data_IF_353735980621
#
_entry.id   IF_353735980621
#
_cell.length_a   1.000
_cell.length_b   1.000
_cell.length_c   1.000
_cell.angle_alpha   90.00
_cell.angle_beta   90.00
_cell.angle_gamma   90.00
#
_symmetry.space_group_name_H-M   'P 1'
#
loop_
_entity.id
_entity.type
_entity.pdbx_description
1 polymer ?
#
# COMPACT_ATOMS: atom_id res chain seq x y z
N UNK A 1 -18.47 -23.02 11.84
CA UNK A 1 -17.38 -22.30 10.52
C UNK A 1 -17.72 -23.80 9.64
N UNK A 2 -17.76 -23.30 8.34
CA UNK A 2 -17.82 -24.24 7.15
C UNK A 2 -16.11 -24.29 6.94
N UNK A 3 -15.41 -25.15 7.01
CA UNK A 3 -14.05 -25.04 6.79
C UNK A 3 -13.68 -24.55 5.50
N UNK A 4 -12.87 -23.39 5.65
CA UNK A 4 -12.30 -22.60 4.04
C UNK A 4 -11.39 -23.57 3.36
N UNK A 5 -11.81 -23.77 2.51
CA UNK A 5 -10.64 -24.85 1.95
C UNK A 5 -10.00 -23.70 0.60
N UNK A 6 -8.49 -23.62 1.07
CA UNK A 6 -8.19 -22.56 0.10
C UNK A 6 -7.53 -23.06 -1.27
N UNK A 7 -8.75 -22.19 -2.04
CA UNK A 7 -8.32 -22.36 -3.70
C UNK A 7 -7.91 -20.98 -4.50
N UNK A 8 -7.35 -21.52 -5.43
CA UNK A 8 -6.47 -20.32 -6.02
C UNK A 8 -7.22 -19.82 -7.15
N UNK A 9 -7.19 -18.79 -7.45
CA UNK A 9 -7.59 -18.28 -9.03
C UNK A 9 -6.92 -18.95 -10.12
N UNK A 10 -8.37 -19.40 -11.07
CA UNK A 10 -8.69 -20.20 -12.13
C UNK A 10 -7.09 -19.34 -13.20
N UNK A 11 -7.41 -18.02 -13.23
CA UNK A 11 -6.58 -17.21 -14.34
C UNK A 11 -5.23 -16.28 -13.45
N UNK A 12 -4.87 -16.21 -12.63
CA UNK A 12 -3.81 -15.65 -11.41
C UNK A 12 -2.96 -16.79 -10.53
N UNK A 13 -2.48 -16.61 -9.55
CA UNK A 13 -2.23 -17.15 -8.08
C UNK A 13 -3.33 -16.73 -6.76
N UNK A 14 -4.11 -15.67 -6.94
CA UNK A 14 -4.32 -14.97 -5.66
C UNK A 14 -5.72 -16.44 -5.24
N UNK A 15 -5.57 -16.56 -3.82
CA UNK A 15 -5.96 -17.39 -2.71
C UNK A 15 -7.79 -16.63 -2.28
N UNK A 16 -8.70 -17.36 -1.97
CA UNK A 16 -9.52 -17.15 -2.15
C UNK A 16 -9.55 -16.72 -0.32
N UNK A 17 -8.28 -17.06 0.37
CA UNK A 17 -8.28 -16.51 1.83
C UNK A 17 -7.98 -14.85 1.56
N UNK A 18 -7.43 -14.49 0.36
CA UNK A 18 -7.15 -12.92 0.93
C UNK A 18 -8.38 -12.33 1.16
N UNK A 19 -8.28 -11.51 2.60
CA UNK A 19 -9.30 -10.50 2.99
C UNK A 19 -9.85 -9.93 1.43
N UNK A 20 -11.37 -9.82 2.07
CA UNK A 20 -12.04 -8.90 1.06
C UNK A 20 -12.18 -8.85 -0.53
N UNK A 21 -11.64 -10.34 -0.83
CA UNK A 21 -11.55 -11.19 -2.70
C UNK A 21 -12.49 -11.58 -2.47
N UNK A 22 -13.86 -10.87 -3.79
CA UNK A 22 -14.82 -11.84 -3.71
C UNK A 22 -14.08 -12.72 -5.10
N UNK A 23 -15.07 -14.18 -5.27
CA UNK A 23 -14.26 -14.80 -6.42
C UNK A 23 -15.84 -15.63 -7.14
N UNK A 24 -15.66 -15.12 -8.70
CA UNK A 24 -16.71 -15.98 -9.54
C UNK A 24 -16.47 -16.61 -10.61
N UNK A 25 -16.95 -17.87 -10.13
CA UNK A 25 -16.68 -19.03 -11.03
C UNK A 25 -15.28 -19.28 -11.20
N UNK A 26 -14.83 -19.61 -9.72
CA UNK A 26 -13.30 -19.37 -9.23
C UNK A 26 -12.02 -18.53 -10.17
N UNK A 27 -12.39 -17.35 -10.56
CA UNK A 27 -12.23 -16.20 -10.92
C UNK A 27 -11.79 -14.87 -9.96
N UNK A 28 -10.51 -14.35 -9.11
CA UNK A 28 -10.89 -13.48 -8.34
C UNK A 28 -11.07 -12.11 -9.31
N UNK A 29 -12.21 -11.36 -8.11
CA UNK A 29 -12.15 -10.39 -8.59
C UNK A 29 -10.97 -9.59 -9.45
N UNK A 30 -9.93 -9.29 -9.12
CA UNK A 30 -8.59 -8.49 -9.52
C UNK A 30 -8.29 -9.31 -11.23
N UNK A 31 -8.84 -10.11 -11.34
CA UNK A 31 -8.98 -10.99 -12.63
C UNK A 31 -9.71 -10.35 -13.61
N UNK A 32 -11.22 -10.23 -12.95
CA UNK A 32 -12.43 -9.84 -13.77
C UNK A 32 -12.07 -8.20 -13.88
N UNK A 33 -11.69 -7.08 -12.86
CA UNK A 33 -11.13 -5.66 -12.99
C UNK A 33 -10.73 -5.73 -14.19
N UNK A 34 -9.13 -6.49 -13.99
CA UNK A 34 -7.93 -6.07 -15.28
C UNK A 34 -8.85 -6.94 -16.91
N UNK A 35 -9.70 -7.54 -16.80
CA UNK A 35 -10.42 -7.37 -17.79
C UNK A 35 -11.59 -6.63 -18.51
N UNK A 36 -12.13 -6.37 -17.35
CA UNK A 36 -13.26 -5.10 -17.52
C UNK A 36 -12.45 -3.55 -18.38
N UNK A 37 -11.23 -3.73 -17.76
CA UNK A 37 -10.09 -2.31 -17.83
C UNK A 37 -10.18 -2.07 -19.54
N UNK A 38 -10.48 -2.91 -20.32
CA UNK A 38 -10.51 -2.93 -21.41
C UNK A 38 -11.44 -1.99 -21.96
N UNK A 39 -12.81 -2.30 -21.30
CA UNK A 39 -14.07 -1.39 -22.00
C UNK A 39 -13.99 -0.23 -21.70
N UNK A 40 -12.81 0.13 -20.80
CA UNK A 40 -13.05 1.49 -20.12
C UNK A 40 -12.49 2.85 -21.65
N UNK A 41 -13.41 3.75 -21.44
CA UNK A 41 -13.21 4.55 -21.94
C UNK A 41 -12.04 6.07 -21.04
N UNK A 42 -10.83 5.57 -21.67
CA UNK A 42 -9.73 6.15 -21.09
C UNK A 42 -9.45 7.76 -21.53
N UNK A 43 -9.69 8.14 -22.68
CA UNK A 43 -9.77 9.28 -22.82
C UNK A 43 -10.67 10.29 -22.26
N UNK A 44 -12.07 9.64 -21.92
CA UNK A 44 -13.11 10.42 -21.33
C UNK A 44 -12.37 10.46 -19.80
N UNK A 45 -12.09 9.05 -19.44
CA UNK A 45 -11.62 9.62 -17.99
C UNK A 45 -10.51 10.79 -18.01
N UNK A 46 -9.48 10.75 -18.96
CA UNK A 46 -8.54 11.67 -18.65
C UNK A 46 -8.99 13.11 -18.99
N UNK A 47 -10.25 13.61 -19.88
CA UNK A 47 -11.32 14.58 -20.03
C UNK A 47 -11.54 14.63 -18.51
N UNK A 48 -12.36 14.27 -17.46
CA UNK A 48 -12.84 14.12 -16.78
C UNK A 48 -11.68 15.04 -14.70
N UNK A 49 -10.37 14.16 -15.35
CA UNK A 49 -9.36 14.60 -14.66
C UNK A 49 -8.94 16.09 -14.94
N UNK A 50 -8.96 16.46 -16.27
CA UNK A 50 -8.14 17.80 -16.71
C UNK A 50 -9.15 19.10 -16.03
N UNK A 51 -10.53 18.46 -16.05
CA UNK A 51 -11.69 19.25 -15.95
C UNK A 51 -11.75 19.65 -14.39
N UNK A 52 -11.64 18.30 -13.36
CA UNK A 52 -11.27 18.30 -12.00
C UNK A 52 -10.21 19.26 -11.52
N UNK A 53 -9.14 19.39 -12.33
CA UNK A 53 -7.53 19.98 -11.76
C UNK A 53 -7.65 21.25 -12.47
N UNK A 54 -8.61 21.68 -12.94
CA UNK A 54 -9.19 23.01 -13.50
C UNK A 54 -9.94 24.01 -12.70
N UNK A 55 -11.33 22.85 -12.37
CA UNK A 55 -11.94 23.28 -11.02
C UNK A 55 -11.15 23.74 -9.84
N UNK A 56 -10.67 22.53 -9.43
CA UNK A 56 -9.86 22.84 -8.46
C UNK A 56 -9.24 23.80 -8.15
N UNK A 57 -8.63 24.40 -8.56
CA UNK A 57 -7.72 25.72 -8.83
C UNK A 57 -6.52 26.05 -8.05
N UNK A 58 -5.70 26.60 -8.01
CA UNK A 58 -4.83 27.08 -6.76
C UNK A 58 -5.20 28.01 -5.56
N UNK A 59 -5.32 27.51 -4.57
CA UNK A 59 -5.64 28.25 -3.52
C UNK A 59 -4.77 29.41 -2.85
N UNK A 60 -3.87 29.71 -3.68
CA UNK A 60 -2.65 30.72 -3.48
C UNK A 60 -1.71 29.85 -2.68
N UNK A 61 -1.74 28.57 -2.32
CA UNK A 61 -0.81 28.08 -1.78
C UNK A 61 0.62 27.80 -2.31
N UNK A 62 0.36 27.69 -3.78
CA UNK A 62 1.93 27.72 -5.07
C UNK A 62 1.47 26.20 -5.41
N UNK A 63 0.59 25.13 -5.04
CA UNK A 63 0.39 23.91 -5.59
C UNK A 63 -1.09 23.35 -5.89
N UNK A 64 -1.18 22.88 -6.81
CA UNK A 64 -2.77 22.82 -7.48
C UNK A 64 -3.30 21.14 -6.49
N UNK A 65 -2.28 20.35 -6.23
CA UNK A 65 -2.67 19.23 -5.38
C UNK A 65 -1.72 18.65 -4.59
N UNK A 66 -2.23 17.95 -3.53
CA UNK A 66 -1.07 16.56 -3.03
C UNK A 66 -1.17 15.75 -3.81
N UNK A 67 -0.15 15.04 -3.81
CA UNK A 67 0.27 13.36 -4.38
C UNK A 67 0.48 12.90 -2.57
N UNK A 68 0.28 11.62 -2.51
CA UNK A 68 0.54 10.98 -1.49
C UNK A 68 1.88 9.92 -2.17
N UNK A 69 2.63 9.83 -1.44
CA UNK A 69 4.17 9.53 -2.01
C UNK A 69 4.98 9.09 -0.78
N UNK A 70 5.69 7.68 -1.41
CA UNK A 70 6.38 6.87 -0.45
C UNK A 70 8.17 7.21 -1.28
N UNK A 71 8.24 7.87 -2.66
CA UNK A 71 9.66 7.80 -3.14
C UNK A 71 9.65 6.67 -4.04
N UNK A 72 8.57 5.58 -3.76
CA UNK A 72 8.21 4.31 -5.01
C UNK A 72 7.64 4.78 -6.45
N UNK A 73 7.84 3.48 -7.10
CA UNK A 73 7.50 3.49 -8.66
C UNK A 73 6.04 4.06 -8.51
N UNK A 74 5.45 3.91 -7.99
CA UNK A 74 3.88 4.18 -8.33
C UNK A 74 4.17 5.62 -7.82
N UNK A 75 3.80 6.56 -6.78
CA UNK A 75 4.08 7.72 -6.75
C UNK A 75 4.99 8.48 -7.08
N UNK A 76 6.48 7.96 -8.10
CA UNK A 76 6.86 8.63 -8.33
C UNK A 76 6.15 8.81 -10.47
N UNK A 77 5.89 8.03 -10.76
CA UNK A 77 5.17 7.77 -11.57
C UNK A 77 4.07 8.96 -12.18
N UNK A 78 3.08 8.79 -10.94
CA UNK A 78 1.87 9.27 -10.66
C UNK A 78 2.27 10.90 -10.86
N UNK A 79 3.51 11.39 -9.60
CA UNK A 79 3.98 12.86 -9.86
C UNK A 79 4.08 13.52 -11.00
N UNK A 80 5.39 12.35 -11.89
CA UNK A 80 5.91 13.30 -13.37
C UNK A 80 5.00 13.17 -14.44
N UNK A 81 3.61 11.80 -14.57
CA UNK A 81 2.30 12.10 -14.96
C UNK A 81 1.34 13.38 -14.63
N UNK A 82 1.89 13.71 -13.67
CA UNK A 82 0.39 15.20 -13.03
C UNK A 82 1.33 16.13 -13.94
N UNK A 83 3.21 16.32 -13.41
CA UNK A 83 3.94 17.45 -13.68
C UNK A 83 3.48 17.03 -15.15
N UNK A 84 3.61 16.36 -15.87
CA UNK A 84 3.56 16.44 -17.36
C UNK A 84 1.59 17.31 -17.91
N UNK A 85 0.73 17.11 -17.30
CA UNK A 85 -0.53 17.68 -17.24
C UNK A 85 -0.10 19.29 -17.53
N UNK A 86 0.93 19.88 -16.70
CA UNK A 86 1.55 20.95 -16.28
C UNK A 86 0.87 21.71 -14.71
N UNK A 87 0.45 20.21 -13.98
CA UNK A 87 0.04 20.33 -12.29
C UNK A 87 1.25 20.51 -11.49
N UNK A 88 1.15 21.59 -10.41
CA UNK A 88 2.19 21.56 -9.76
C UNK A 88 1.95 20.83 -8.37
N UNK A 89 2.31 19.88 -8.37
CA UNK A 89 1.75 19.06 -6.88
C UNK A 89 2.83 19.27 -5.90
N UNK A 90 2.40 19.16 -4.55
CA UNK A 90 3.27 19.29 -3.17
C UNK A 90 2.97 17.56 -2.65
N UNK A 91 4.31 16.77 -2.58
CA UNK A 91 4.54 15.88 -2.47
C UNK A 91 4.37 15.53 -1.09
N UNK A 92 3.61 14.78 -0.81
CA UNK A 92 3.60 14.13 0.99
C UNK A 92 3.86 12.89 1.10
N UNK A 93 4.86 12.96 1.79
CA UNK A 93 4.78 11.57 2.85
C UNK A 93 5.12 11.63 3.94
N UNK A 94 4.16 10.20 4.90
CA UNK A 94 3.93 9.51 5.40
C UNK A 94 5.65 8.65 6.23
N UNK A 95 6.10 9.55 6.55
CA UNK A 95 7.86 8.57 7.20
C UNK A 95 7.10 7.12 6.95
N UNK A 96 7.56 5.98 6.60
CA UNK A 96 7.80 4.62 6.91
C UNK A 96 8.00 3.96 8.27
N UNK A 97 7.84 2.99 8.89
CA UNK A 97 8.09 2.61 10.35
C UNK A 97 9.48 2.26 10.62
N UNK A 98 10.32 2.22 9.11
CA UNK A 98 11.76 2.31 9.55
C UNK A 98 11.87 2.21 8.05
N UNK A 99 11.81 3.61 7.78
CA UNK A 99 12.86 4.03 6.18
C UNK A 99 14.12 3.12 6.44
N UNK A 100 14.34 2.73 4.54
CA UNK A 100 15.65 2.28 4.43
C UNK A 100 16.27 3.17 3.63
N UNK A 101 17.81 2.86 3.68
CA UNK A 101 18.62 3.48 2.51
C UNK A 101 17.97 3.79 1.47
N UNK A 102 17.57 3.11 0.62
CA UNK A 102 17.13 3.28 -0.91
C UNK A 102 15.65 3.77 -0.68
N UNK A 103 15.12 3.78 0.22
CA UNK A 103 13.52 4.66 0.58
C UNK A 103 14.15 5.89 0.57
N UNK A 104 14.77 6.25 1.26
CA UNK A 104 15.37 7.82 1.76
C UNK A 104 16.02 7.92 0.32
N UNK A 105 16.79 7.40 -0.33
CA UNK A 105 17.35 8.03 -1.76
C UNK A 105 16.73 8.29 -2.50
N UNK A 106 15.37 7.71 -2.94
CA UNK A 106 14.34 7.46 -3.99
C UNK A 106 13.72 8.85 -3.53
N UNK A 107 13.46 8.78 -2.19
CA UNK A 107 12.32 10.48 -1.60
C UNK A 107 13.11 11.63 -2.13
N UNK A 108 14.16 11.76 -1.58
CA UNK A 108 15.71 12.79 -2.24
C UNK A 108 15.16 12.65 -3.82
N UNK A 109 15.57 11.78 -4.49
CA UNK A 109 15.39 11.84 -5.97
C UNK A 109 14.32 12.33 -6.53
N UNK A 110 13.45 12.20 -5.80
CA UNK A 110 11.79 12.48 -5.95
C UNK A 110 12.15 14.11 -6.06
N UNK A 111 12.53 14.99 -4.88
CA UNK A 111 12.39 16.38 -4.76
C UNK A 111 13.07 17.13 -5.60
N UNK A 112 13.82 16.03 -7.10
CA UNK A 112 14.07 17.11 -8.08
C UNK A 112 13.26 17.29 -9.16
N UNK A 113 12.07 16.90 -8.98
CA UNK A 113 11.02 17.27 -9.57
C UNK A 113 9.60 17.99 -8.97
N UNK A 114 9.57 17.98 -8.02
CA UNK A 114 8.79 18.76 -7.08
C UNK A 114 9.00 18.78 -5.75
N UNK A 115 7.95 20.17 -4.70
CA UNK A 115 8.68 19.91 -3.20
C UNK A 115 8.10 18.92 -2.68
N UNK A 116 8.23 18.76 -1.77
CA UNK A 116 8.35 17.41 -1.02
C UNK A 116 7.87 17.91 0.34
N UNK A 117 7.18 17.45 1.26
CA UNK A 117 6.93 17.45 2.63
C UNK A 117 6.81 16.13 3.56
N UNK A 118 7.61 15.53 3.85
CA UNK A 118 8.02 14.55 5.28
C UNK A 118 7.69 14.87 6.56
N UNK A 119 6.38 14.23 6.60
CA UNK A 119 5.44 13.83 7.86
C UNK A 119 6.28 12.94 9.04
N UNK A 120 6.78 12.82 9.85
CA UNK A 120 7.62 11.78 10.84
C UNK A 120 7.02 11.52 11.96
N UNK A 121 6.09 10.55 12.08
CA UNK A 121 5.25 11.02 13.83
C UNK A 121 6.20 11.03 14.54
N UNK A 122 5.63 10.55 16.25
CA UNK A 122 6.85 10.02 17.08
C UNK A 122 7.24 8.74 16.96
N UNK A 123 8.84 8.60 17.06
CA UNK A 123 8.75 7.07 16.58
C UNK A 123 9.15 6.25 17.33
N UNK A 124 8.87 6.44 18.88
CA UNK A 124 8.53 5.48 20.00
C UNK A 124 7.38 5.31 20.00
N UNK A 125 6.46 6.19 19.92
CA UNK A 125 4.84 5.93 19.53
C UNK A 125 4.76 5.03 18.63
N UNK A 126 5.59 5.02 17.27
CA UNK A 126 5.57 4.55 15.77
C UNK A 126 5.78 2.97 16.56
N UNK A 127 6.85 2.71 17.07
CA UNK A 127 7.77 1.29 17.72
C UNK A 127 6.40 0.90 18.85
N UNK A 128 5.79 1.21 19.33
CA UNK A 128 5.00 0.75 20.30
C UNK A 128 3.61 0.48 19.50
N UNK A 129 3.16 1.41 18.46
CA UNK A 129 2.14 0.35 17.61
C UNK A 129 2.19 0.06 16.64
N UNK A 130 3.37 -0.15 16.41
CA UNK A 130 4.28 -1.68 15.53
C UNK A 130 4.07 -3.08 16.11
N UNK A 131 4.55 -2.74 17.63
CA UNK A 131 3.89 -4.16 18.43
C UNK A 131 2.65 -4.37 18.76
N UNK A 132 1.83 -3.33 19.04
CA UNK A 132 0.78 -3.61 19.02
C UNK A 132 0.15 -4.33 18.04
N UNK A 133 0.22 -3.78 16.40
CA UNK A 133 -0.14 -4.03 15.47
C UNK A 133 0.01 -5.19 15.28
N UNK A 134 1.03 -6.04 15.26
CA UNK A 134 1.63 -7.32 15.13
C UNK A 134 1.08 -8.21 16.28
N UNK A 135 0.94 -7.89 17.71
CA UNK A 135 0.51 -8.68 18.23
C UNK A 135 -0.92 -8.75 18.80
N UNK A 136 -2.30 -8.01 17.93
CA UNK A 136 -2.97 -7.65 17.71
C UNK A 136 -4.22 -8.44 16.71
N UNK A 137 -3.54 -7.80 15.89
CA UNK A 137 -3.59 -7.99 14.15
C UNK A 137 -3.60 -8.92 13.46
N UNK A 138 -2.14 -8.95 13.74
CA UNK A 138 -0.72 -9.96 12.80
C UNK A 138 -0.48 -9.14 11.89
N UNK A 139 0.11 -7.64 11.94
CA UNK A 139 0.37 -6.58 10.97
C UNK A 139 1.26 -6.12 11.84
N UNK A 140 2.58 -5.81 11.50
CA UNK A 140 3.14 -4.83 12.00
C UNK A 140 3.52 -3.08 11.43
N UNK A 141 2.62 -3.36 10.28
CA UNK A 141 2.35 -2.30 9.22
C UNK A 141 1.63 -1.70 9.64
N UNK A 142 0.48 -1.72 10.42
CA UNK A 142 -0.64 -1.37 10.78
C UNK A 142 -0.79 -0.01 11.01
N UNK A 143 0.49 0.77 11.73
CA UNK A 143 0.35 1.94 11.89
C UNK A 143 0.64 2.94 10.76
N UNK A 144 1.20 2.44 9.43
CA UNK A 144 1.82 2.64 8.27
C UNK A 144 0.39 2.74 7.21
N UNK A 145 -0.11 1.55 7.18
CA UNK A 145 -1.66 2.09 6.52
C UNK A 145 -2.18 2.98 7.12
N UNK A 146 -2.68 3.26 8.48
CA UNK A 146 -3.17 4.10 9.13
C UNK A 146 -2.38 5.80 8.52
N UNK A 147 -1.42 5.60 8.99
CA UNK A 147 -0.65 6.81 8.66
C UNK A 147 -0.75 7.66 7.03
N UNK A 148 -0.55 6.70 6.21
CA UNK A 148 -0.49 6.74 4.87
C UNK A 148 -1.95 7.73 4.21
N UNK A 149 -2.89 7.57 4.65
CA UNK A 149 -3.99 7.91 4.65
C UNK A 149 -4.11 9.42 5.36
N UNK A 150 -3.81 9.18 6.92
CA UNK A 150 -3.87 10.33 7.50
C UNK A 150 -3.20 11.69 7.42
N UNK A 151 -2.24 11.38 7.16
CA UNK A 151 -1.06 12.38 6.55
C UNK A 151 -1.26 13.22 5.68
N UNK A 152 -1.11 12.94 4.35
CA UNK A 152 -1.64 13.72 3.29
C UNK A 152 -2.94 14.49 3.38
N UNK A 153 -3.80 13.92 4.07
CA UNK A 153 -4.80 14.88 4.30
C UNK A 153 -5.29 15.76 5.21
N UNK A 154 -4.60 15.44 6.30
CA UNK A 154 -4.10 16.15 7.23
C UNK A 154 -3.29 17.64 6.59
N UNK A 155 -2.10 17.59 5.68
CA UNK A 155 -1.58 18.57 5.34
C UNK A 155 -2.31 18.93 4.15
N UNK A 156 -3.09 18.50 3.50
CA UNK A 156 -4.50 18.88 2.24
C UNK A 156 -5.11 19.78 3.37
N UNK A 157 -5.55 20.08 4.28
CA UNK A 157 -6.71 20.80 5.46
C UNK A 157 -5.89 21.45 5.76
N UNK A 158 -4.81 21.56 6.58
CA UNK A 158 -3.79 22.65 6.92
C UNK A 158 -3.23 23.31 6.21
N UNK A 159 -2.95 23.37 4.84
CA UNK A 159 -2.46 24.08 3.68
C UNK A 159 -3.53 25.04 2.81
N UNK A 160 -5.02 24.41 3.31
CA UNK A 160 -6.35 24.58 2.62
C UNK A 160 -6.17 23.82 0.84
N UNK A 161 -5.58 22.94 0.55
CA UNK A 161 -5.36 22.56 -0.77
C UNK A 161 -6.43 21.40 -0.94
N UNK A 162 -7.49 21.61 -2.16
CA UNK A 162 -8.90 20.54 -2.28
C UNK A 162 -8.40 19.43 -2.43
N UNK A 163 -7.43 19.06 -3.40
CA UNK A 163 -7.31 17.53 -4.07
C UNK A 163 -5.85 17.17 -3.87
N UNK A 164 -6.27 15.89 -3.08
CA UNK A 164 -5.11 14.42 -3.15
C UNK A 164 -5.41 13.89 -3.77
N UNK A 165 -4.26 13.17 -4.67
CA UNK A 165 -4.12 11.81 -5.18
C UNK A 165 -3.44 10.75 -4.60
N UNK A 166 -3.87 9.56 -4.39
CA UNK A 166 -3.22 8.45 -4.31
C UNK A 166 -3.40 7.40 -5.55
N UNK A 167 -2.55 6.40 -5.50
CA UNK A 167 -1.95 5.81 -6.88
C UNK A 167 -3.27 4.62 -6.90
N UNK A 168 -2.88 3.60 -7.59
CA UNK A 168 -4.28 2.76 -7.53
C UNK A 168 -5.34 2.83 -6.82
N UNK A 169 -6.52 2.33 -6.95
CA UNK A 169 -7.62 1.62 -6.53
C UNK A 169 -7.34 0.25 -5.80
N UNK A 170 -6.96 -0.12 -5.33
CA UNK A 170 -6.82 -1.45 -4.61
C UNK A 170 -7.68 -2.69 -4.34
N UNK A 171 -8.92 -2.18 -4.88
CA UNK A 171 -9.68 -3.21 -5.11
C UNK A 171 -9.49 -3.70 -6.76
N UNK A 172 -9.38 -2.80 -7.34
CA UNK A 172 -9.51 -2.77 -8.81
C UNK A 172 -8.21 -3.51 -9.13
N UNK A 173 -7.02 -3.21 -8.47
CA UNK A 173 -5.59 -3.94 -8.55
C UNK A 173 -5.53 -5.26 -7.87
N UNK A 174 -5.78 -5.61 -6.75
CA UNK A 174 -5.75 -7.02 -6.39
C UNK A 174 -6.83 -7.54 -5.77
N UNK A 175 -8.19 -6.85 -6.25
CA UNK A 175 -9.47 -7.75 -5.40
C UNK A 175 -10.12 -7.15 -4.70
N UNK A 176 -11.56 -6.70 -4.64
CA UNK A 176 -12.22 -6.46 -3.67
C UNK A 176 -13.78 -7.10 -3.68
N UNK A 177 -14.80 -6.38 -3.12
CA UNK A 177 -16.13 -6.89 -2.49
C UNK A 177 -16.65 -6.32 -4.61
N UNK A 178 -17.57 -6.50 -5.30
CA UNK A 178 -18.03 -6.46 -6.76
C UNK A 178 -18.82 -5.25 -6.69
N UNK A 179 -17.98 -4.29 -7.55
CA UNK A 179 -18.36 -2.98 -7.85
C UNK A 179 -17.60 -2.13 -6.67
N UNK A 180 -16.75 -2.44 -6.22
CA UNK A 180 -15.47 -1.52 -5.53
C UNK A 180 -14.48 -1.26 -6.48
N UNK A 181 -14.64 -1.83 -7.33
CA UNK A 181 -13.17 -1.54 -8.82
C UNK A 181 -13.31 -0.35 -9.19
N UNK A 182 -14.90 -0.38 -9.00
CA UNK A 182 -15.23 1.47 -10.07
C UNK A 182 -14.85 2.45 -9.61
N UNK A 183 -14.30 2.27 -7.70
CA UNK A 183 -14.22 3.78 -6.93
C UNK A 183 -13.11 4.51 -7.04
N UNK A 184 -13.28 5.78 -7.76
CA UNK A 184 -12.27 7.04 -8.19
C UNK A 184 -12.08 7.38 -6.67
N UNK A 185 -12.75 7.62 -6.07
CA UNK A 185 -12.57 8.91 -5.08
C UNK A 185 -12.37 7.84 -3.64
N UNK A 186 -11.38 8.29 -2.91
CA UNK A 186 -11.11 7.70 -1.73
C UNK A 186 -11.73 7.84 -0.23
N UNK A 187 -13.31 8.33 -0.11
CA UNK A 187 -13.86 8.21 0.90
C UNK A 187 -13.52 8.08 2.02
N UNK A 188 -14.18 8.77 3.39
CA UNK A 188 -14.06 7.78 4.80
C UNK A 188 -14.31 6.49 5.06
N UNK A 189 -15.32 6.26 4.04
CA UNK A 189 -16.10 5.23 4.56
C UNK A 189 -15.14 4.34 3.11
N UNK A 190 -14.65 4.28 2.27
CA UNK A 190 -13.36 3.28 2.21
C UNK A 190 -12.18 3.38 2.62
N UNK A 191 -11.62 4.31 3.32
CA UNK A 191 -10.84 4.25 4.36
C UNK A 191 -10.57 2.83 5.55
N UNK A 192 -11.96 2.92 6.07
CA UNK A 192 -12.65 2.59 6.77
C UNK A 192 -12.96 0.89 6.90
N UNK A 193 -13.36 1.13 5.70
CA UNK A 193 -13.70 -0.81 4.70
C UNK A 193 -12.07 -1.26 4.49
N UNK A 194 -11.60 -0.51 3.75
CA UNK A 194 -10.52 -1.23 2.81
C UNK A 194 -9.01 -0.67 3.18
N UNK A 195 -9.02 0.60 4.65
CA UNK A 195 -7.80 1.08 4.78
C UNK A 195 -6.78 -0.50 5.56
N UNK A 196 -6.93 -1.01 5.50
CA UNK A 196 -5.78 -2.18 5.80
C UNK A 196 -6.06 -2.04 7.25
N UNK A 197 -6.98 -1.76 8.09
CA UNK A 197 -6.93 -1.76 10.14
C UNK A 197 -7.39 -3.14 10.45
N UNK A 198 -7.46 -4.17 9.71
CA UNK A 198 -7.93 -5.33 10.24
C UNK A 198 -8.69 -5.52 11.65
N UNK A 199 -9.57 -4.38 11.58
CA UNK A 199 -10.81 -4.58 12.78
C UNK A 199 -10.39 -3.68 13.95
N UNK A 200 -8.53 -3.33 14.01
CA UNK A 200 -8.39 -2.33 15.21
C UNK A 200 -8.20 -0.97 14.49
N UNK A 201 -9.29 0.14 15.25
CA UNK A 201 -9.60 1.40 14.75
C UNK A 201 -7.95 2.27 15.25
N UNK A 202 -8.35 3.15 14.52
CA UNK A 202 -7.31 4.55 15.67
C UNK A 202 -7.35 4.54 17.19
N UNK A 203 -8.53 4.17 17.64
CA UNK A 203 -8.96 5.09 18.75
C UNK A 203 -9.18 3.86 19.65
N UNK A 204 -8.82 2.14 19.27
CA UNK A 204 -9.15 1.27 19.88
C UNK A 204 -7.51 1.05 20.97
N UNK A 205 -6.50 1.79 20.02
CA UNK A 205 -5.50 1.71 20.92
C UNK A 205 -4.83 2.79 21.80
N UNK A 206 -6.05 3.75 21.99
CA UNK A 206 -5.75 4.63 22.96
C UNK A 206 -5.95 3.32 24.51
N UNK A 207 -4.42 3.89 25.71
CA UNK A 207 -4.34 3.48 26.45
C UNK A 207 -3.59 1.96 26.26
N UNK A 208 -3.74 1.26 25.36
CA UNK A 208 -2.70 0.20 25.07
C UNK A 208 -0.85 0.78 25.32
N UNK A 209 0.08 0.04 26.14
CA UNK A 209 0.93 0.36 26.24
C UNK A 209 0.98 1.66 26.16
N UNK A 210 0.86 2.31 27.14
CA UNK A 210 0.83 3.79 27.69
C UNK A 210 0.62 4.53 26.08
N UNK A 211 0.00 4.46 25.59
CA UNK A 211 -0.53 5.25 24.01
C UNK A 211 -1.34 6.18 24.87
N UNK A 212 -1.26 7.58 24.50
CA UNK A 212 -2.11 8.53 24.90
C UNK A 212 -2.99 8.88 23.36
N UNK A 213 -3.94 9.67 24.32
CA UNK A 213 -4.71 10.54 23.01
C UNK A 213 -4.03 11.77 22.18
N UNK A 214 -3.00 12.13 22.92
CA UNK A 214 -1.61 12.78 21.81
C UNK A 214 -1.27 12.44 21.34
N UNK A 215 -0.72 10.98 21.85
CA UNK A 215 0.43 10.10 20.80
C UNK A 215 -0.21 9.68 19.58
N UNK A 216 -1.92 9.89 19.38
CA UNK A 216 -2.55 9.28 18.50
C UNK A 216 -2.73 10.38 17.44
N UNK A 217 -2.42 11.38 17.36
CA UNK A 217 -2.81 12.84 16.63
C UNK A 217 -2.52 12.92 14.97
N UNK A 218 -1.27 12.35 15.16
CA UNK A 218 -0.84 11.80 13.21
C UNK A 218 -1.40 10.50 13.05
N UNK A 219 -2.25 10.06 13.63
CA UNK A 219 -2.82 8.69 13.20
C UNK A 219 -4.52 8.64 13.28
N UNK A 220 -5.03 10.12 13.48
CA UNK A 220 -6.61 10.51 12.96
C UNK A 220 -6.68 11.62 12.35
N UNK A 221 -7.68 11.46 11.78
CA UNK A 221 -8.10 12.03 10.68
C UNK A 221 -8.67 13.75 11.22
N UNK A 222 -8.09 14.94 10.16
CA UNK A 222 -8.69 15.66 10.32
C UNK A 222 -10.26 15.72 10.82
N UNK A 223 -10.88 16.92 11.79
CA UNK A 223 -12.52 17.50 11.93
C UNK A 223 -13.13 17.26 10.65
N UNK A 224 -14.30 16.46 10.87
CA UNK A 224 -14.99 16.60 9.26
C UNK A 224 -15.32 18.22 9.14
N UNK A 225 -15.82 19.02 9.97
CA UNK A 225 -15.88 20.22 9.54
C UNK A 225 -15.00 21.09 9.12
N UNK A 226 -13.43 20.57 9.19
CA UNK A 226 -12.24 21.13 8.91
C UNK A 226 -12.18 20.37 6.99
N UNK A 227 -12.61 19.43 7.07
CA UNK A 227 -12.30 18.82 5.34
C UNK A 227 -13.08 19.32 4.71
N UNK A 228 -14.60 19.88 5.36
CA UNK A 228 -15.50 20.33 4.99
C UNK A 228 -15.21 21.13 4.18
N UNK A 229 -14.51 22.41 5.22
CA UNK A 229 -14.37 23.66 5.17
C UNK A 229 -13.50 23.85 3.94
N UNK A 230 -12.32 23.52 3.73
CA UNK A 230 -11.86 22.99 2.45
C UNK A 230 -12.32 22.59 1.59
N UNK A 231 -13.25 21.45 1.67
CA UNK A 231 -13.88 21.10 0.25
C UNK A 231 -12.72 19.77 -0.40
N UNK A 232 -12.10 19.04 0.96
CA UNK A 232 -10.84 18.58 0.50
C UNK A 232 -11.73 17.27 -0.53
N UNK A 233 -10.97 16.88 -1.67
CA UNK A 233 -11.31 15.55 -2.12
C UNK A 233 -10.45 14.96 -2.65
N UNK A 234 -10.40 13.13 -2.50
CA UNK A 234 -9.43 12.55 -2.42
C UNK A 234 -9.49 11.36 -3.83
N UNK A 235 -7.94 11.12 -4.32
CA UNK A 235 -8.62 10.42 -6.25
C UNK A 235 -7.70 9.21 -6.01
N UNK A 236 -8.25 8.29 -6.58
CA UNK A 236 -7.05 6.99 -7.04
C UNK A 236 -6.55 8.02 -8.47
N UNK A 237 -5.54 8.16 -8.39
CA UNK A 237 -5.29 8.78 -9.93
C UNK A 237 -4.60 7.57 -11.16
N UNK A 238 -5.28 6.09 -10.75
CA UNK A 238 -4.84 5.47 -11.21
C UNK A 238 -6.44 4.90 -12.34
N UNK A 239 -7.51 5.79 -11.76
CA UNK A 239 -8.48 5.95 -12.10
C UNK A 239 -8.45 6.52 -13.70
N UNK A 240 -7.85 7.37 -13.82
CA UNK A 240 -7.89 8.45 -14.80
C UNK A 240 -6.89 8.18 -16.27
N UNK A 241 -6.08 7.58 -15.33
CA UNK A 241 -4.74 8.14 -17.06
C UNK A 241 -4.10 7.24 -17.04
N UNK A 242 -5.28 5.90 -17.59
CA UNK A 242 -5.06 4.55 -17.95
C UNK A 242 -5.05 3.39 -17.30
N UNK A 243 -5.24 1.95 -18.06
CA UNK A 243 -4.96 1.13 -17.60
C UNK A 243 -3.22 0.96 -15.84
N UNK A 244 -4.16 0.54 -14.84
CA UNK A 244 -2.65 0.75 -13.94
C UNK A 244 -1.76 -0.81 -13.89
N UNK A 245 -0.51 -0.20 -14.58
CA UNK A 245 0.65 -0.92 -14.72
C UNK A 245 2.08 -0.48 -14.30
N UNK A 246 2.65 -1.33 -13.27
CA UNK A 246 3.28 -1.24 -12.04
C UNK A 246 4.53 -1.46 -12.55
N UNK A 247 4.92 -1.74 -13.58
CA UNK A 247 5.83 -1.99 -14.58
C UNK A 247 6.45 -0.55 -15.28
N UNK A 248 5.23 -0.40 -16.34
CA UNK A 248 5.61 1.17 -16.81
C UNK A 248 5.92 2.29 -15.53
N UNK A 249 5.31 1.95 -14.05
CA UNK A 249 5.29 3.04 -13.35
C UNK A 249 7.34 2.88 -12.93
N UNK A 250 7.56 1.85 -12.67
CA UNK A 250 9.15 1.56 -12.37
C UNK A 250 9.74 1.94 -13.76
N UNK A 251 9.24 1.61 -14.66
CA UNK A 251 9.96 2.03 -15.91
C UNK A 251 10.62 4.11 -15.90
N UNK A 252 9.38 3.87 -15.74
CA UNK A 252 8.91 6.08 -15.62
C UNK A 252 10.24 6.22 -14.33
N UNK A 253 10.28 6.01 -13.54
CA UNK A 253 10.84 6.06 -12.12
C UNK A 253 12.10 5.86 -12.77
N UNK A 254 12.50 4.83 -13.05
CA UNK A 254 13.91 4.36 -12.65
C UNK A 254 14.64 5.51 -14.48
N UNK A 255 13.98 6.00 -15.05
CA UNK A 255 14.41 7.02 -16.17
C UNK A 255 14.98 8.04 -15.12
N UNK A 256 13.77 8.30 -14.79
CA UNK A 256 13.74 9.48 -13.29
C UNK A 256 14.78 9.93 -12.55
N UNK A 257 15.03 8.27 -12.09
CA UNK A 257 16.44 8.49 -10.97
C UNK A 257 16.48 7.53 -10.27
N UNK A 258 15.04 6.76 -10.09
CA UNK A 258 14.85 5.73 -9.04
C UNK A 258 15.31 4.64 -9.19
N UNK A 259 16.12 4.52 -7.80
CA UNK A 259 16.89 3.06 -7.54
C UNK A 259 16.21 2.06 -7.05
N UNK A 260 16.23 0.55 -7.44
CA UNK A 260 15.86 -0.36 -7.31
C UNK A 260 17.14 -1.18 -6.99
N UNK A 261 16.34 -2.58 -5.91
CA UNK A 261 17.20 -3.73 -5.77
C UNK A 261 16.08 -4.49 -5.29
N UNK A 262 15.98 -5.72 -5.51
CA UNK A 262 15.32 -6.92 -5.11
C UNK A 262 15.33 -7.04 -3.30
N UNK A 263 14.49 -6.69 -3.08
CA UNK A 263 13.96 -6.00 -1.43
C UNK A 263 14.31 -7.29 -0.29
N UNK A 264 13.95 -8.66 -1.30
CA UNK A 264 14.53 -9.74 -0.27
C UNK A 264 14.37 -10.97 -1.50
N UNK A 265 14.39 -12.35 -1.02
CA UNK A 265 14.48 -13.48 -1.31
C UNK A 265 13.06 -13.96 -1.57
N UNK A 266 11.96 -13.61 -1.12
CA UNK A 266 10.82 -13.55 -0.85
C UNK A 266 9.98 -12.48 -2.04
N UNK A 267 10.63 -11.73 -2.95
CA UNK A 267 9.92 -10.80 -3.83
C UNK A 267 10.83 -11.51 -5.31
N UNK A 268 9.35 -10.87 -6.65
CA UNK A 268 9.51 -11.60 -7.83
C UNK A 268 10.03 -10.01 -8.12
N UNK A 269 9.67 -8.57 -7.51
CA UNK A 269 10.02 -7.35 -8.62
C UNK A 269 11.25 -6.92 -7.73
N UNK A 270 12.26 -6.30 -8.30
CA UNK A 270 13.20 -5.74 -7.71
C UNK A 270 12.86 -4.00 -7.39
N UNK A 271 11.45 -3.57 -7.85
CA UNK A 271 11.23 -2.23 -8.15
C UNK A 271 9.84 -1.71 -6.93
N UNK A 272 9.86 -2.63 -5.98
CA UNK A 272 8.49 -3.09 -5.09
C UNK A 272 8.97 -2.29 -3.55
N UNK A 273 7.92 -1.85 -3.08
CA UNK A 273 7.70 -1.51 -1.32
C UNK A 273 9.55 -0.94 -0.75
N UNK A 274 10.62 -0.57 -1.38
CA UNK A 274 11.65 -0.70 -1.08
C UNK A 274 12.09 0.74 -0.06
N UNK A 275 10.54 1.53 0.67
CA UNK A 275 10.86 2.61 1.52
C UNK A 275 10.71 1.79 2.95
N UNK A 276 10.25 0.78 2.84
CA UNK A 276 10.04 0.13 4.61
C UNK A 276 10.42 -1.11 5.13
N UNK A 277 11.62 -1.23 5.87
CA UNK A 277 11.79 -2.41 6.27
C UNK A 277 11.24 -3.83 6.85
N UNK A 278 10.07 -2.81 7.07
CA UNK A 278 9.42 -3.49 8.31
C UNK A 278 8.21 -4.50 6.94
N UNK A 279 8.05 -4.01 5.26
CA UNK A 279 7.23 -4.74 4.94
C UNK A 279 7.49 -6.32 4.80
N UNK A 280 8.97 -6.92 4.55
CA UNK A 280 8.75 -8.10 4.87
C UNK A 280 8.53 -8.87 5.22
N UNK A 281 8.47 -8.30 7.16
CA UNK A 281 7.73 -9.01 8.23
C UNK A 281 6.26 -9.03 8.18
N UNK A 282 5.88 -7.89 7.08
CA UNK A 282 4.21 -7.50 7.35
C UNK A 282 3.68 -8.57 5.93
N UNK A 283 4.66 -8.88 4.85
CA UNK A 283 4.54 -9.79 3.63
C UNK A 283 4.32 -11.12 4.52
N UNK A 284 5.48 -11.72 5.14
CA UNK A 284 5.48 -13.19 5.78
C UNK A 284 4.28 -13.08 6.46
N UNK A 285 3.75 -12.65 7.56
CA UNK A 285 2.78 -12.49 8.06
C UNK A 285 1.49 -12.67 7.31
N UNK A 286 1.35 -12.14 6.12
CA UNK A 286 0.32 -12.61 5.42
C UNK A 286 0.26 -13.89 4.77
N UNK A 287 1.48 -13.63 4.29
CA UNK A 287 1.91 -15.74 4.34
C UNK A 287 0.97 -16.49 5.13
N UNK A 288 1.55 -16.41 6.21
CA UNK A 288 1.20 -17.40 7.79
C UNK A 288 -0.51 -17.52 7.69
N UNK A 289 -0.78 -15.87 7.69
CA UNK A 289 -2.48 -16.02 8.05
C UNK A 289 -3.05 -16.49 6.63
N UNK A 290 -3.10 -15.85 5.36
CA UNK A 290 -4.07 -16.03 4.66
C UNK A 290 -3.23 -16.82 3.18
N UNK A 291 -1.76 -17.80 3.43
CA UNK A 291 -1.66 -18.19 2.14
C UNK A 291 -0.73 -17.64 1.15
N UNK A 292 -0.34 -16.45 0.93
CA UNK A 292 0.13 -15.55 -0.25
C UNK A 292 0.84 -14.62 0.18
N UNK A 293 2.17 -14.00 -0.14
CA UNK A 293 2.87 -13.26 0.06
C UNK A 293 3.68 -12.84 -1.12
N UNK A 294 4.25 -11.74 -0.66
CA UNK A 294 4.38 -10.56 -1.77
C UNK A 294 4.79 -11.50 -3.73
N UNK A 295 5.30 -11.92 -3.63
CA UNK A 295 5.71 -12.75 -4.61
C UNK A 295 4.37 -13.51 -5.41
N UNK A 296 3.51 -13.98 -4.85
CA UNK A 296 2.09 -14.48 -5.04
C UNK A 296 1.15 -12.89 -5.77
N UNK A 297 1.57 -12.00 -5.17
CA UNK A 297 0.84 -11.29 -5.71
C UNK A 297 1.51 -10.11 -6.74
N UNK A 298 3.04 -10.34 -6.96
CA UNK A 298 3.37 -9.47 -8.03
C UNK A 298 3.33 -10.61 -9.21
N UNK A 299 3.23 -12.02 -8.90
CA UNK A 299 3.71 -13.32 -9.94
C UNK A 299 1.72 -12.82 -10.83
N UNK A 300 0.68 -12.67 -10.00
CA UNK A 300 -0.04 -12.15 -10.56
C UNK A 300 -0.58 -11.21 -10.72
N UNK A 301 -0.23 -9.99 -11.17
CA UNK A 301 -0.04 -8.97 -11.93
C UNK A 301 0.84 -9.57 -13.35
N UNK A 302 1.60 -9.73 -13.05
CA UNK A 302 2.37 -10.40 -14.87
C UNK A 302 1.72 -11.49 -15.34
N UNK A 303 1.22 -12.47 -14.23
CA UNK A 303 0.00 -13.23 -15.67
C UNK A 303 -1.21 -12.54 -16.05
N UNK A 304 -1.50 -11.71 -15.21
CA UNK A 304 -2.78 -10.87 -15.98
C UNK A 304 -2.19 -9.72 -17.22
N UNK A 305 -1.01 -9.25 -17.13
CA UNK A 305 -0.18 -8.79 -17.96
C UNK A 305 0.49 -9.45 -19.13
N UNK A 306 0.05 -11.23 -18.91
CA UNK A 306 0.76 -11.89 -19.79
C UNK A 306 1.92 -12.25 -20.10
N UNK A 307 2.90 -11.35 -19.13
CA UNK A 307 4.22 -11.77 -19.19
C UNK A 307 4.73 -13.05 -18.51
N UNK A 308 4.19 -13.45 -17.68
CA UNK A 308 4.56 -15.08 -17.73
C UNK A 308 3.03 -15.94 -17.82
N UNK A 309 3.40 -17.42 -17.99
CA UNK A 309 2.83 -18.29 -17.70
C UNK A 309 2.04 -18.50 -16.84
N UNK A 310 0.44 -18.87 -15.73
CA UNK A 310 0.19 -19.46 -14.72
C UNK A 310 1.14 -20.60 -14.21
N UNK A 311 1.44 -21.43 -14.98
CA UNK A 311 2.39 -22.84 -14.90
C UNK A 311 3.64 -22.22 -14.43
N UNK A 312 4.51 -21.35 -15.01
CA UNK A 312 5.88 -21.33 -15.03
C UNK A 312 5.77 -19.98 -13.30
N UNK A 313 4.80 -19.20 -13.14
CA UNK A 313 4.24 -18.52 -12.59
C UNK A 313 4.17 -19.30 -10.85
N UNK A 314 3.64 -20.58 -10.89
CA UNK A 314 3.27 -21.43 -9.92
C UNK A 314 4.56 -22.26 -9.56
N UNK A 315 5.33 -22.45 -9.96
CA UNK A 315 7.20 -23.05 -10.38
C UNK A 315 7.66 -21.95 -9.82
N UNK A 316 8.08 -20.74 -9.69
CA UNK A 316 8.98 -19.68 -8.82
C UNK A 316 7.97 -19.43 -7.77
N UNK A 317 6.83 -19.35 -7.32
CA UNK A 317 6.07 -19.36 -6.28
C UNK A 317 6.54 -20.72 -5.21
N UNK A 318 6.65 -21.41 -5.40
CA UNK A 318 6.98 -22.82 -4.66
C UNK A 318 8.38 -22.68 -4.31
N UNK A 319 9.30 -21.77 -4.75
CA UNK A 319 10.84 -21.34 -4.58
C UNK A 319 10.77 -20.14 -3.83
N UNK A 320 9.86 -18.94 -4.25
CA UNK A 320 9.86 -17.98 -3.30
C UNK A 320 8.95 -17.77 -2.55
N UNK A 321 8.38 -18.13 -2.78
CA UNK A 321 6.18 -17.69 -1.73
C UNK A 321 6.81 -18.35 -0.25
N UNK A 322 7.61 -18.95 -0.05
CA UNK A 322 7.67 -19.23 1.57
C UNK A 322 8.61 -18.78 2.10
N UNK A 323 8.98 -18.13 2.15
CA UNK A 323 10.74 -17.48 2.52
C UNK A 323 10.80 -16.70 3.80
N UNK A 324 10.67 -16.99 4.84
CA UNK A 324 11.47 -15.90 6.08
C UNK A 324 12.02 -14.74 5.33
N UNK A 325 11.32 -13.10 5.84
CA UNK A 325 12.63 -12.16 5.42
C UNK A 325 13.62 -12.02 6.54
N UNK A 326 14.44 -12.73 6.04
CA UNK A 326 15.86 -12.48 7.42
C UNK A 326 16.71 -11.30 6.91
N UNK A 327 16.42 -10.57 6.24
CA UNK A 327 16.81 -8.77 5.66
C UNK A 327 15.66 -8.82 4.63
N UNK A 328 15.25 -7.28 4.26
CA UNK A 328 14.83 -6.42 3.72
C UNK A 328 15.37 -5.38 3.56
N UNK A 329 15.46 -4.70 1.95
CA UNK A 329 15.92 -3.73 1.47
C UNK A 329 17.41 -3.63 2.34
N UNK A 330 18.12 -3.99 2.50
CA UNK A 330 19.34 -3.71 3.15
C UNK A 330 19.73 -4.23 4.74
N UNK A 331 17.91 -4.17 5.43
CA UNK A 331 17.82 -3.97 7.01
C UNK A 331 17.62 -5.65 7.14
N UNK A 332 18.08 -5.99 8.07
CA UNK A 332 18.14 -7.25 8.75
C UNK A 332 17.10 -7.19 9.84
N UNK A 333 15.97 -8.47 9.60
CA UNK A 333 15.04 -8.65 10.75
C UNK A 333 15.34 -8.46 12.31
N UNK A 334 16.63 -8.80 12.54
CA UNK A 334 17.04 -8.28 13.84
C UNK A 334 16.69 -6.98 14.41
N UNK A 335 17.12 -5.86 13.82
CA UNK A 335 17.09 -4.92 13.98
C UNK A 335 15.81 -4.01 13.91
N UNK A 336 14.65 -4.90 12.89
CA UNK A 336 13.61 -4.47 13.17
C UNK A 336 12.85 -4.75 14.58
N UNK A 337 13.16 -6.06 15.23
CA UNK A 337 12.67 -6.54 15.96
C UNK A 337 13.21 -5.86 17.25
N UNK A 338 14.86 -5.00 17.64
CA UNK A 338 15.04 -3.88 18.18
C UNK A 338 14.52 -3.18 18.64
N UNK A 339 14.10 -2.46 17.06
CA UNK A 339 13.21 -1.11 16.72
C UNK A 339 11.72 -1.49 17.72
N UNK A 340 11.34 -2.74 17.42
CA UNK A 340 9.33 -3.22 18.41
C UNK A 340 10.00 -3.06 19.85
N UNK A 341 11.24 -3.88 19.60
CA UNK A 341 11.16 -4.17 21.35
C UNK A 341 10.95 -5.86 21.91
N UNK A 342 10.83 -6.13 20.27
CA UNK A 342 10.62 -7.59 20.85
C UNK A 342 11.45 -8.64 20.39
N UNK A 343 11.41 -9.95 20.70
CA UNK A 343 12.61 -10.87 20.84
C UNK A 343 12.40 -11.74 19.58
N UNK A 344 12.94 -12.39 19.06
CA UNK A 344 12.93 -13.95 17.87
C UNK A 344 12.20 -14.72 18.60
N UNK A 345 11.83 -15.11 20.00
CA UNK A 345 11.09 -16.13 20.36
C UNK A 345 9.73 -15.48 20.34
N UNK A 346 9.53 -14.14 20.85
CA UNK A 346 8.34 -13.76 21.33
C UNK A 346 7.49 -13.45 19.53
N UNK A 347 8.54 -13.30 18.92
CA UNK A 347 7.77 -12.86 17.41
C UNK A 347 7.50 -14.67 16.72
N UNK A 348 8.14 -15.59 17.13
CA UNK A 348 7.88 -16.54 16.73
C UNK A 348 6.50 -17.43 17.40
N UNK A 349 6.25 -16.97 18.27
CA UNK A 349 4.99 -17.15 19.28
C UNK A 349 3.80 -16.38 18.77
N UNK A 350 4.20 -14.82 17.92
CA UNK A 350 3.06 -14.39 17.40
C UNK A 350 2.66 -14.91 16.07
N UNK A 351 3.92 -15.35 15.51
CA UNK A 351 3.66 -16.19 13.81
C UNK A 351 2.94 -16.69 14.04
N UNK A 352 2.97 -17.64 15.14
CA UNK A 352 2.47 -19.49 15.54
C UNK A 352 0.25 -19.01 15.88
N UNK A 353 0.62 -17.99 16.80
CA UNK A 353 -0.53 -17.76 17.17
C UNK A 353 -1.91 -17.13 15.63
N UNK A 354 -1.21 -16.70 14.83
CA UNK A 354 -1.71 -16.25 13.20
C UNK A 354 -1.73 -16.80 12.46
N UNK A 355 -0.61 -18.48 12.03
CA UNK A 355 -0.72 -19.51 11.25
C UNK A 355 -1.88 -19.73 10.75
N UNK A 356 -2.15 -19.56 9.70
CA UNK A 356 -3.45 -20.62 9.42
C UNK A 356 -2.78 -22.09 9.19
N UNK A 357 -3.11 -23.16 9.70
CA UNK A 357 -2.47 -24.16 9.67
C UNK A 357 -2.44 -25.69 8.68
N UNK A 358 -4.01 -24.88 8.01
CA UNK A 358 -4.63 -25.74 7.05
C UNK A 358 -3.63 -25.38 5.53
N UNK A 359 -3.41 -23.89 5.29
CA UNK A 359 -2.66 -23.50 4.54
C UNK A 359 -0.91 -23.74 4.73
N UNK A 360 -0.66 -23.85 5.83
CA UNK A 360 0.79 -24.11 6.27
C UNK A 360 1.04 -24.98 6.61
N UNK A 361 0.44 -26.46 6.27
CA UNK A 361 1.05 -27.96 6.14
C UNK A 361 2.20 -28.23 5.88
N UNK A 362 3.06 -28.76 6.53
CA UNK A 362 4.43 -28.64 5.97
C UNK A 362 5.32 -27.62 6.17
N UNK A 363 5.01 -26.51 6.91
CA UNK A 363 5.98 -25.35 7.60
C UNK A 363 6.53 -25.30 8.77
N UNK A 364 6.68 -26.21 9.27
CA UNK A 364 6.97 -26.91 10.64
C UNK A 364 8.83 -27.27 10.47
N UNK A 365 9.83 -26.22 10.52
CA UNK A 365 10.86 -26.57 11.00
C UNK A 365 11.15 -24.92 11.01
#
# INVERSE_FOLDING_TARGET
>A
MEETVMIRCTKCLMPNTRPDTAFVDGVCMACIAHEEQKAIDWAARREDLIKMLERSGNNGSGYDCIVASSGGKDSTAQALDLISLGVRPLLVTATTCMLTHIGHDNIQNLARYATTMEVTPNQDVRARLNYIGLTTVGDISWPEHVAIFTTPLRMAVSLGIPMVFYGENPQAAYGGPVGAQEARQMTQRWVSEFGGFLGLRPTDVIGMRKITKADMVDYMPPEEKAIKKVGCERHFLGQYLGPWDSRRNADIAVKAGMRTKLPSPANWWDFENLDNAMTGLHDYMMHMKYGYGRACAQLSVDIRNGLITRKDAMEELEYIGRRFPHHYAGVPIKDVLERVGMTLDELQKVIKRFTNEEFNHGSGA
#
